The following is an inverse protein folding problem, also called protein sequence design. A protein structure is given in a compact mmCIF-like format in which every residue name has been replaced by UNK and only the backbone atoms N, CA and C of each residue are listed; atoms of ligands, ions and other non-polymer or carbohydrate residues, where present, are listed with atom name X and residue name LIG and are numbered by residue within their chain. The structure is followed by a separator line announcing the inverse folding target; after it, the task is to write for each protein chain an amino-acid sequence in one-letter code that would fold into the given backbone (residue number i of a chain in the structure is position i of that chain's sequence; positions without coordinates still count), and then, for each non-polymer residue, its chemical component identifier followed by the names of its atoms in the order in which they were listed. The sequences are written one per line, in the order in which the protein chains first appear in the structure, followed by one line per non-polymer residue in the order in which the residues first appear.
data_IF_942939043684
#
_entry.id   IF_942939043684
#
_cell.length_a   1.000
_cell.length_b   1.000
_cell.length_c   1.000
_cell.angle_alpha   90.00
_cell.angle_beta   90.00
_cell.angle_gamma   90.00
#
_symmetry.space_group_name_H-M   'P 1'
#
loop_
_entity.id
_entity.type
_entity.pdbx_description
1 polymer ?
#
# COMPACT_ATOMS: atom_id res chain seq x y z
N UNK A 1 -5.09 -22.96 -4.17
CA UNK A 1 -3.96 -21.72 -4.82
C UNK A 1 -2.42 -22.14 -3.70
N UNK A 2 -1.76 -21.65 -4.56
CA UNK A 2 -0.33 -21.94 -3.96
C UNK A 2 0.43 -21.06 -3.68
N UNK A 3 0.60 -19.92 -2.86
CA UNK A 3 2.23 -18.78 -2.80
C UNK A 3 3.36 -19.67 -2.72
N UNK A 4 3.62 -18.91 -3.82
CA UNK A 4 5.52 -19.18 -4.24
C UNK A 4 5.60 -18.52 -3.88
N UNK A 5 7.05 -17.94 -3.28
CA UNK A 5 8.14 -16.86 -2.43
C UNK A 5 9.26 -16.74 -4.01
N UNK A 6 8.95 -15.34 -4.60
CA UNK A 6 9.87 -15.02 -5.75
C UNK A 6 10.52 -13.64 -5.07
N UNK A 7 11.79 -13.29 -5.67
CA UNK A 7 12.95 -12.49 -5.11
C UNK A 7 12.48 -11.52 -6.87
N UNK A 8 12.57 -10.41 -6.56
CA UNK A 8 13.15 -9.27 -7.39
C UNK A 8 14.24 -9.03 -7.76
N UNK A 9 14.77 -9.74 -9.04
CA UNK A 9 16.10 -9.12 -9.48
C UNK A 9 16.35 -7.99 -9.92
N UNK A 10 15.43 -7.41 -10.59
CA UNK A 10 15.98 -6.36 -11.34
C UNK A 10 13.96 -5.86 -12.03
N UNK A 11 13.97 -4.66 -12.34
CA UNK A 11 11.89 -4.53 -12.71
C UNK A 11 11.40 -5.30 -13.92
N UNK A 12 11.96 -6.38 -14.31
CA UNK A 12 11.95 -7.00 -15.01
C UNK A 12 12.11 -8.64 -15.13
N UNK A 13 13.04 -9.46 -14.40
CA UNK A 13 12.84 -9.97 -13.78
C UNK A 13 12.74 -10.86 -12.16
N UNK A 14 12.18 -11.77 -12.08
CA UNK A 14 11.75 -12.91 -10.93
C UNK A 14 12.28 -13.90 -10.87
N UNK A 15 12.98 -13.88 -9.74
CA UNK A 15 13.55 -15.46 -9.21
C UNK A 15 12.70 -16.12 -8.29
N UNK A 16 12.68 -17.42 -9.11
CA UNK A 16 11.15 -18.25 -8.06
C UNK A 16 11.97 -18.83 -7.26
N UNK A 17 11.73 -19.36 -6.02
CA UNK A 17 12.45 -19.97 -4.75
C UNK A 17 12.08 -21.66 -5.67
N UNK A 18 11.03 -22.46 -5.99
CA UNK A 18 11.09 -23.20 -6.94
C UNK A 18 9.97 -23.19 -8.01
N UNK A 19 10.45 -24.35 -8.76
CA UNK A 19 9.88 -24.49 -10.09
C UNK A 19 8.36 -24.44 -9.75
N UNK A 20 7.50 -23.79 -10.56
CA UNK A 20 5.89 -23.55 -11.13
C UNK A 20 5.63 -25.16 -11.94
N UNK A 21 4.75 -25.89 -11.47
CA UNK A 21 4.02 -27.11 -12.28
C UNK A 21 3.06 -26.77 -12.44
N UNK A 22 2.65 -26.42 -13.44
CA UNK A 22 1.49 -25.70 -14.23
C UNK A 22 2.18 -25.73 -16.13
N UNK A 23 1.07 -26.04 -16.63
CA UNK A 23 1.08 -27.01 -18.01
C UNK A 23 1.49 -25.46 -19.12
N UNK A 24 1.96 -25.91 -20.09
CA UNK A 24 1.96 -24.66 -21.25
C UNK A 24 0.79 -24.04 -21.39
N UNK A 25 1.51 -22.26 -21.75
CA UNK A 25 0.33 -21.59 -21.70
C UNK A 25 -0.71 -21.56 -20.63
N UNK A 26 -0.55 -21.59 -19.94
CA UNK A 26 -1.00 -21.35 -18.46
C UNK A 26 -1.01 -19.75 -17.73
N UNK A 27 -1.48 -19.37 -17.80
CA UNK A 27 -1.81 -18.11 -17.04
C UNK A 27 -1.15 -18.18 -15.67
N UNK A 28 -0.28 -16.92 -15.21
CA UNK A 28 -0.09 -17.10 -13.59
C UNK A 28 -0.13 -15.17 -13.02
N UNK A 29 -1.33 -14.86 -12.21
CA UNK A 29 -1.58 -13.62 -11.84
C UNK A 29 0.05 -13.45 -10.70
N UNK A 30 0.03 -12.40 -10.65
CA UNK A 30 1.26 -11.88 -9.49
C UNK A 30 0.89 -10.44 -8.87
N UNK A 31 0.56 -10.79 -7.45
CA UNK A 31 0.03 -9.52 -6.74
C UNK A 31 1.37 -9.15 -5.98
N UNK A 32 1.52 -7.91 -6.43
CA UNK A 32 2.19 -7.18 -5.44
C UNK A 32 1.68 -6.06 -4.47
N UNK A 33 1.89 -6.44 -3.23
CA UNK A 33 1.20 -5.18 -2.42
C UNK A 33 2.15 -3.39 -2.73
N UNK A 34 1.39 -2.72 -2.85
CA UNK A 34 1.47 -1.17 -2.84
C UNK A 34 1.22 -0.53 -1.89
N UNK A 35 2.94 -0.08 -1.17
CA UNK A 35 2.92 0.47 -0.21
C UNK A 35 2.38 1.90 -0.04
N UNK A 36 2.34 2.43 -1.09
CA UNK A 36 1.67 3.08 -1.39
C UNK A 36 0.38 4.40 -1.22
N UNK A 37 -0.67 3.15 -1.15
CA UNK A 37 -2.06 2.82 -0.97
C UNK A 37 -2.16 2.64 0.43
N UNK A 38 -1.39 1.95 1.27
CA UNK A 38 -1.71 2.38 2.95
C UNK A 38 -1.35 3.59 3.71
N UNK A 39 -0.35 3.84 2.69
CA UNK A 39 0.38 5.08 3.68
C UNK A 39 -0.88 6.26 2.94
N UNK A 40 -1.58 6.58 1.94
CA UNK A 40 -2.57 7.66 1.40
C UNK A 40 -4.18 7.29 2.70
N UNK A 41 -4.26 5.91 3.04
CA UNK A 41 -5.47 5.74 3.41
C UNK A 41 -5.05 6.31 4.65
N UNK A 42 -4.28 6.42 5.54
CA UNK A 42 -3.45 6.27 7.02
C UNK A 42 -3.21 8.23 7.26
N UNK A 43 -2.63 8.99 5.75
CA UNK A 43 -2.21 10.01 5.80
C UNK A 43 -4.21 10.50 5.63
N UNK A 44 -5.20 10.18 5.17
CA UNK A 44 -6.29 10.91 4.77
C UNK A 44 -6.86 10.73 6.40
N UNK A 45 -7.08 9.43 7.24
CA UNK A 45 -7.67 9.16 7.74
C UNK A 45 -7.13 10.43 9.39
N UNK A 46 -5.93 10.11 9.20
CA UNK A 46 -4.86 11.08 10.04
C UNK A 46 -5.42 12.33 10.00
N UNK A 47 -5.39 13.03 8.84
CA UNK A 47 -5.51 14.57 8.32
C UNK A 47 -6.66 15.12 8.62
N UNK A 48 -8.23 14.45 8.60
CA UNK A 48 -9.72 14.29 9.00
C UNK A 48 -9.52 14.34 10.25
N UNK A 49 -8.70 13.55 11.20
CA UNK A 49 -9.12 13.21 12.27
C UNK A 49 -8.15 14.71 13.49
N UNK A 50 -7.51 15.04 12.31
CA UNK A 50 -6.55 16.21 13.04
C UNK A 50 -7.23 17.38 12.46
N UNK A 51 -8.21 17.75 11.62
CA UNK A 51 -8.97 18.74 11.50
C UNK A 51 -10.21 18.98 12.32
N UNK A 52 -10.64 17.71 12.15
CA UNK A 52 -11.70 17.30 13.63
C UNK A 52 -11.38 17.99 14.86
N UNK A 53 -10.17 17.41 15.37
CA UNK A 53 -9.55 17.90 16.52
C UNK A 53 -10.13 19.77 16.76
N UNK A 54 -9.79 20.37 15.70
CA UNK A 54 -9.01 21.99 15.42
C UNK A 54 -10.43 22.45 15.04
N UNK A 55 -11.46 22.11 15.00
CA UNK A 55 -12.83 22.61 14.92
C UNK A 55 -13.62 23.52 16.63
N UNK A 56 -13.92 24.82 15.74
CA UNK A 56 -14.52 25.45 17.22
C UNK A 56 -14.43 26.23 18.33
N UNK A 57 -12.56 26.25 18.53
CA UNK A 57 -12.13 26.87 19.79
C UNK A 57 -11.20 27.53 19.79
N UNK A 58 -10.35 27.84 19.14
CA UNK A 58 -9.20 28.60 18.32
C UNK A 58 -9.54 29.88 17.76
N UNK A 59 -10.61 30.54 18.26
CA UNK A 59 -11.36 31.94 17.99
C UNK A 59 -10.47 32.27 18.64
N UNK A 60 -9.50 32.87 19.13
CA UNK A 60 -8.86 33.54 19.93
C UNK A 60 -8.82 34.94 19.28
N UNK A 61 -9.96 35.95 19.42
CA UNK A 61 -10.02 37.20 19.26
C UNK A 61 -9.12 37.81 20.09
N UNK A 62 -7.28 38.24 19.18
CA UNK A 62 -7.02 39.27 19.99
C UNK A 62 -7.24 40.61 19.86
N UNK A 63 -8.30 40.81 20.87
CA UNK A 63 -8.58 42.22 21.46
C UNK A 63 -7.80 42.31 22.27
N UNK A 64 -6.42 43.27 21.71
CA UNK A 64 -5.50 44.14 23.41
C UNK A 64 -4.95 45.07 22.43
#
# INVERSE_FOLDING_TARGET
MKVISAKILDATHLELSEPIAVPPGATIEISIPDEREEAQEWQEAARAHFLDAYDEQDSLSDDL
#
